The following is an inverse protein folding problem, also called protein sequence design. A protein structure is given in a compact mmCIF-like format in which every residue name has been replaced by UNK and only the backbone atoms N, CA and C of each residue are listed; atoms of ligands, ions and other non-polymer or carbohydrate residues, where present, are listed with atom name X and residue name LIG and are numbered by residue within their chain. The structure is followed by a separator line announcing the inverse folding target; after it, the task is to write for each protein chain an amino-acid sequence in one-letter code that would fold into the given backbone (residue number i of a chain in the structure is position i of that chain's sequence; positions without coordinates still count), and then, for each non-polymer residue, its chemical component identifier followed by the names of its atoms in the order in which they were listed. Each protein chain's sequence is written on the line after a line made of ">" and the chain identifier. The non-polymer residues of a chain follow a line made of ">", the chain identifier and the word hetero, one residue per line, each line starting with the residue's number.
data_IF_893272037858
#
_entry.id   IF_893272037858
#
_cell.length_a   1.000
_cell.length_b   1.000
_cell.length_c   1.000
_cell.angle_alpha   90.00
_cell.angle_beta   90.00
_cell.angle_gamma   90.00
#
_symmetry.space_group_name_H-M   'P 1'
#
loop_
_entity.id
_entity.type
_entity.pdbx_description
1 polymer ?
#
# COMPACT_ATOMS: atom_id res chain seq x y z
N UNK A 1 -13.26 -16.83 7.99
CA UNK A 1 -13.94 -17.65 6.63
C UNK A 1 -15.97 -16.12 6.17
N UNK A 2 -16.50 -15.77 6.87
CA UNK A 2 -17.52 -15.08 6.87
C UNK A 2 -17.06 -13.63 5.66
N UNK A 3 -15.97 -13.10 6.11
CA UNK A 3 -15.75 -11.93 5.51
C UNK A 3 -15.53 -12.57 3.76
N UNK A 4 -14.46 -13.17 3.46
CA UNK A 4 -14.09 -13.96 2.30
C UNK A 4 -15.44 -14.56 1.68
N UNK A 5 -16.34 -14.64 2.28
CA UNK A 5 -17.13 -15.60 1.31
C UNK A 5 -18.80 -14.54 1.26
N UNK A 6 -18.66 -13.12 1.95
CA UNK A 6 -19.87 -12.44 2.37
C UNK A 6 -19.81 -11.73 0.68
N UNK A 7 -21.23 -11.53 0.46
CA UNK A 7 -22.02 -10.68 -0.89
C UNK A 7 -20.60 -9.25 -1.00
N UNK A 8 -20.68 -8.78 -1.90
CA UNK A 8 -20.18 -7.50 -2.32
C UNK A 8 -20.75 -6.70 -1.41
N UNK A 9 -21.72 -6.48 -1.54
CA UNK A 9 -22.71 -5.07 -0.40
C UNK A 9 -22.48 -5.28 0.94
N UNK A 10 -21.29 -6.41 1.21
CA UNK A 10 -21.70 -6.77 2.27
C UNK A 10 -19.98 -6.90 3.12
N UNK A 11 -19.47 -7.12 2.27
CA UNK A 11 -17.71 -7.08 2.66
C UNK A 11 -17.50 -5.88 3.05
N UNK A 12 -16.38 -6.02 3.97
CA UNK A 12 -15.76 -4.82 4.70
C UNK A 12 -14.25 -5.02 4.14
N UNK A 13 -13.72 -5.82 3.11
CA UNK A 13 -13.28 -6.19 1.86
C UNK A 13 -13.27 -4.98 0.71
N UNK A 14 -14.10 -3.34 1.01
CA UNK A 14 -14.02 -2.91 -0.09
C UNK A 14 -13.16 -1.83 0.06
N UNK A 15 -12.37 -2.04 0.82
CA UNK A 15 -11.02 -0.64 0.65
C UNK A 15 -11.40 0.31 1.83
N UNK A 16 -13.06 0.23 2.06
CA UNK A 16 -13.20 1.35 3.36
C UNK A 16 -12.87 1.42 4.49
N UNK A 17 -12.59 0.17 4.99
CA UNK A 17 -12.33 -0.27 6.53
C UNK A 17 -10.53 -1.32 6.12
N UNK A 18 -9.25 -0.06 6.00
CA UNK A 18 -7.67 -0.60 6.06
C UNK A 18 -7.40 -1.73 6.74
N UNK A 19 -7.69 -1.79 7.78
CA UNK A 19 -7.18 -2.77 8.69
C UNK A 19 -7.77 -4.27 7.94
N UNK A 20 -8.99 -4.12 7.78
CA UNK A 20 -9.67 -5.61 7.12
C UNK A 20 -8.80 -5.89 6.12
N UNK A 21 -9.39 -5.07 5.21
CA UNK A 21 -8.37 -4.98 4.02
C UNK A 21 -7.25 -5.29 3.91
N UNK A 22 -6.31 -4.78 4.47
CA UNK A 22 -4.84 -5.50 4.07
C UNK A 22 -4.65 -6.69 5.03
N UNK A 23 -5.19 -6.98 6.33
CA UNK A 23 -5.10 -8.50 7.18
C UNK A 23 -5.74 -9.12 5.84
N UNK A 24 -7.11 -9.04 5.36
CA UNK A 24 -7.54 -10.18 4.28
C UNK A 24 -6.46 -10.51 3.30
N UNK A 25 -5.95 -9.58 3.22
CA UNK A 25 -5.36 -9.52 1.65
C UNK A 25 -4.11 -10.48 2.36
N UNK A 26 -3.40 -10.16 3.25
CA UNK A 26 -1.65 -10.74 3.61
C UNK A 26 -2.17 -12.22 3.47
N UNK A 27 -3.58 -12.29 4.47
CA UNK A 27 -3.97 -13.66 4.80
C UNK A 27 -3.58 -14.92 3.46
N UNK A 28 -4.67 -14.01 2.30
CA UNK A 28 -5.06 -14.66 1.11
C UNK A 28 -3.67 -14.92 0.44
N UNK A 29 -2.52 -14.20 0.35
CA UNK A 29 -1.35 -13.90 -0.13
C UNK A 29 -0.52 -15.17 0.38
N UNK A 30 -0.47 -15.36 1.41
CA UNK A 30 -0.37 -16.44 2.07
C UNK A 30 -0.36 -17.72 1.65
N UNK A 31 -1.88 -17.99 1.99
CA UNK A 31 -2.70 -19.16 1.73
C UNK A 31 -2.21 -19.66 0.23
N UNK A 32 -2.30 -19.05 -0.28
CA UNK A 32 -2.23 -18.90 -1.79
C UNK A 32 -0.66 -19.79 -2.10
N UNK A 33 -0.04 -18.79 -1.16
CA UNK A 33 1.70 -19.43 -1.64
C UNK A 33 2.39 -20.71 -1.10
N UNK A 34 1.19 -21.03 0.35
CA UNK A 34 1.19 -22.51 1.01
C UNK A 34 0.42 -23.58 -0.30
N UNK A 35 -0.75 -22.66 -0.94
CA UNK A 35 -1.47 -23.67 -2.30
C UNK A 35 -0.29 -24.24 -3.40
N UNK A 36 0.68 -23.30 -3.53
CA UNK A 36 1.88 -23.56 -4.65
C UNK A 36 2.50 -24.18 -4.34
N UNK A 37 3.20 -24.19 -2.87
CA UNK A 37 4.39 -25.50 -1.41
C UNK A 37 3.73 -26.59 -2.03
N UNK A 38 2.19 -26.37 -1.96
CA UNK A 38 1.89 -27.89 -1.92
C UNK A 38 1.36 -28.79 -3.66
N UNK A 39 1.68 -27.76 -4.38
CA UNK A 39 2.04 -28.63 -6.04
C UNK A 39 3.60 -29.00 -6.11
N UNK A 40 4.32 -28.60 -4.95
CA UNK A 40 5.79 -28.78 -5.57
C UNK A 40 6.16 -27.40 -5.66
N UNK A 41 6.19 -26.50 -5.99
CA UNK A 41 6.42 -25.26 -6.38
C UNK A 41 6.76 -24.48 -5.24
N UNK A 42 8.42 -24.24 -5.62
CA UNK A 42 9.07 -23.34 -4.32
C UNK A 42 9.67 -22.13 -4.95
N UNK A 43 9.41 -21.03 -4.30
CA UNK A 43 10.02 -19.53 -4.46
C UNK A 43 11.21 -19.56 -4.84
N UNK A 44 11.71 -19.22 -5.62
CA UNK A 44 13.64 -18.85 -5.67
C UNK A 44 13.73 -17.64 -5.15
N UNK A 45 12.97 -16.62 -5.08
CA UNK A 45 12.99 -15.28 -5.03
C UNK A 45 11.28 -15.00 -4.60
N UNK A 46 10.93 -13.85 -4.03
CA UNK A 46 9.68 -13.01 -3.59
C UNK A 46 9.89 -11.59 -3.66
N UNK A 47 8.97 -11.23 -4.44
CA UNK A 47 8.73 -9.39 -4.26
C UNK A 47 7.76 -8.99 -3.41
N UNK A 48 7.55 -8.27 -2.74
CA UNK A 48 6.22 -7.60 -2.30
C UNK A 48 6.17 -6.12 -2.75
N UNK A 49 4.70 -5.53 -2.77
CA UNK A 49 4.84 -4.17 -2.96
C UNK A 49 3.99 -3.62 -1.88
N UNK A 50 4.06 -2.50 -0.97
CA UNK A 50 3.89 -2.19 -0.45
C UNK A 50 3.65 -2.88 0.71
N UNK A 51 2.03 -2.92 1.10
CA UNK A 51 1.52 -3.99 2.36
C UNK A 51 1.74 -5.24 1.74
N UNK A 52 2.23 -5.87 0.47
CA UNK A 52 2.43 -6.86 0.23
C UNK A 52 4.43 -7.30 0.31
N UNK A 53 5.01 -6.32 0.92
CA UNK A 53 6.30 -6.85 1.56
C UNK A 53 6.47 -7.63 3.02
N UNK A 54 4.86 -7.90 3.40
CA UNK A 54 4.98 -8.63 4.83
C UNK A 54 4.62 -9.80 4.24
N UNK A 55 3.83 -10.03 3.52
CA UNK A 55 3.35 -11.33 2.86
C UNK A 55 4.61 -11.84 2.69
N UNK A 56 5.50 -11.20 2.15
CA UNK A 56 6.90 -11.78 1.24
C UNK A 56 7.84 -12.10 2.30
N UNK A 57 7.70 -11.20 3.00
CA UNK A 57 8.71 -11.47 4.03
C UNK A 57 8.19 -12.93 4.94
N UNK A 58 7.47 -12.94 5.42
CA UNK A 58 6.66 -14.13 5.79
C UNK A 58 7.00 -15.30 5.36
N UNK A 59 6.86 -15.26 3.45
CA UNK A 59 7.08 -16.45 2.78
C UNK A 59 8.94 -16.78 2.81
N UNK A 60 9.07 -15.76 2.79
CA UNK A 60 11.37 -15.75 2.65
C UNK A 60 11.67 -16.63 4.02
N UNK A 61 10.66 -16.42 4.93
CA UNK A 61 10.94 -16.89 6.34
C UNK A 61 12.27 -15.50 7.13
N UNK A 62 12.01 -14.45 6.66
CA UNK A 62 12.51 -13.48 7.37
C UNK A 62 11.54 -12.82 8.14
N UNK A 63 10.19 -13.15 8.33
CA UNK A 63 9.67 -12.75 9.20
C UNK A 63 8.59 -14.49 10.38
N UNK A 64 8.87 -14.18 11.46
CA UNK A 64 7.52 -15.51 11.91
C UNK A 64 6.11 -15.48 11.43
N UNK A 65 5.02 -15.88 11.40
CA UNK A 65 3.78 -15.33 11.39
C UNK A 65 3.87 -14.96 12.55
N UNK A 66 3.99 -15.00 13.40
CA UNK A 66 3.47 -14.05 14.63
C UNK A 66 4.06 -12.66 14.45
N UNK A 67 5.10 -12.38 13.56
CA UNK A 67 5.87 -11.26 13.62
C UNK A 67 5.44 -9.81 12.52
N UNK A 68 4.61 -11.38 11.63
CA UNK A 68 4.02 -10.47 10.37
C UNK A 68 2.89 -10.09 10.12
N UNK A 69 1.69 -11.05 10.81
CA UNK A 69 0.86 -10.63 11.36
C UNK A 69 0.49 -9.17 12.43
N UNK A 70 1.68 -9.38 13.24
CA UNK A 70 2.16 -7.77 13.90
C UNK A 70 2.42 -6.99 13.13
N UNK A 71 2.98 -6.95 12.01
CA UNK A 71 3.21 -5.82 11.58
C UNK A 71 1.98 -5.20 10.55
N UNK A 72 1.27 -6.21 10.17
CA UNK A 72 0.48 -5.91 8.94
C UNK A 72 -0.87 -5.08 9.35
N UNK A 73 -1.37 -5.78 10.99
CA UNK A 73 -2.28 -5.43 11.64
C UNK A 73 -1.82 -3.89 12.75
N UNK A 74 -0.66 -3.81 13.01
CA UNK A 74 -0.54 -2.46 13.17
C UNK A 74 -0.32 -1.43 12.24
N UNK A 75 0.21 -1.56 11.07
CA UNK A 75 0.96 -0.76 10.14
C UNK A 75 -0.98 -0.20 9.64
N UNK A 76 -1.73 -1.26 9.10
CA UNK A 76 -2.97 -1.44 8.50
C UNK A 76 -3.92 -0.32 9.56
N UNK A 77 -3.84 -0.39 10.39
CA UNK A 77 -4.39 0.68 11.58
C UNK A 77 -4.23 2.18 11.65
N UNK A 78 -2.65 2.00 11.68
CA UNK A 78 -2.15 3.45 11.67
C UNK A 78 -2.26 4.20 10.69
N UNK A 79 -2.20 3.54 9.68
CA UNK A 79 -2.74 4.26 7.89
C UNK A 79 -3.99 4.40 8.11
N UNK A 80 -5.35 3.46 8.25
CA UNK A 80 -6.06 3.87 8.46
C UNK A 80 -6.91 5.47 9.41
N UNK A 81 -6.07 5.14 10.27
CA UNK A 81 -5.96 6.86 11.54
C UNK A 81 -5.10 8.15 10.88
N UNK A 82 -4.30 7.65 9.42
CA UNK A 82 -3.57 9.17 9.20
C UNK A 82 -4.33 9.42 8.03
N UNK A 83 -4.90 8.63 6.96
CA UNK A 83 -5.22 8.98 5.73
C UNK A 83 -6.71 9.10 5.57
N UNK A 84 -7.74 10.07 5.70
CA UNK A 84 -8.95 10.18 6.35
C UNK A 84 -9.35 11.16 4.67
N UNK A 85 -8.53 11.69 4.73
CA UNK A 85 -8.60 12.84 3.26
C UNK A 85 -7.51 12.95 2.07
N UNK A 86 -6.96 11.75 2.38
CA UNK A 86 -5.60 11.51 0.95
C UNK A 86 -6.55 10.55 -0.14
N UNK A 87 -5.98 10.92 -0.98
CA UNK A 87 -6.06 10.52 -2.24
C UNK A 87 -4.49 9.65 -3.06
N UNK A 88 -4.86 8.93 -3.70
CA UNK A 88 -3.78 8.12 -5.02
C UNK A 88 -4.36 8.54 -6.50
N UNK A 89 -2.75 8.46 -7.17
CA UNK A 89 -3.38 8.46 -8.87
C UNK A 89 -2.62 7.90 -9.24
N UNK A 90 -2.28 6.85 -9.92
CA UNK A 90 -1.67 6.49 -10.94
C UNK A 90 -1.92 7.25 -12.24
N UNK A 91 -0.48 7.54 -12.64
CA UNK A 91 -0.20 8.55 -13.76
C UNK A 91 1.10 8.23 -14.84
N UNK A 92 0.44 8.14 -16.16
CA UNK A 92 1.31 7.33 -17.18
C UNK A 92 2.09 7.89 -17.74
N UNK A 93 3.55 8.22 -17.09
CA UNK A 93 4.34 8.93 -17.17
C UNK A 93 5.80 8.64 -16.18
N UNK A 94 7.02 8.69 -16.62
CA UNK A 94 8.40 7.95 -16.06
C UNK A 94 8.39 9.45 -14.73
N UNK A 95 9.30 8.87 -13.57
CA UNK A 95 9.25 9.32 -12.29
C UNK A 95 9.71 11.03 -12.71
N UNK A 96 10.83 11.16 -13.39
CA UNK A 96 11.44 12.34 -13.79
C UNK A 96 10.73 13.34 -13.98
N UNK A 97 9.84 13.03 -14.40
CA UNK A 97 9.17 14.16 -15.41
C UNK A 97 8.08 14.45 -14.19
N UNK A 98 7.24 13.77 -13.23
CA UNK A 98 6.94 13.61 -11.79
C UNK A 98 7.71 14.69 -10.81
N UNK A 99 8.92 13.99 -10.65
CA UNK A 99 9.64 14.75 -9.28
C UNK A 99 9.52 16.51 -9.41
N UNK A 100 9.52 17.22 -10.39
CA UNK A 100 9.50 18.66 -10.16
C UNK A 100 8.26 19.44 -9.56
N UNK A 101 6.66 18.22 -9.99
CA UNK A 101 5.44 18.50 -9.62
C UNK A 101 5.36 18.56 -7.92
N UNK A 102 6.04 17.58 -7.65
CA UNK A 102 6.18 16.44 -5.99
C UNK A 102 6.85 17.63 -5.36
N UNK A 103 8.20 17.93 -5.47
CA UNK A 103 9.29 19.40 -5.04
C UNK A 103 8.30 20.44 -5.04
N UNK A 104 7.32 21.08 -5.54
CA UNK A 104 6.66 22.24 -5.62
C UNK A 104 5.59 21.85 -4.76
N UNK A 105 5.13 20.81 -3.85
CA UNK A 105 4.15 20.56 -3.51
C UNK A 105 4.52 19.21 -1.75
N UNK A 106 5.61 19.12 -1.59
CA UNK A 106 6.42 18.40 -0.93
C UNK A 106 5.54 18.19 -0.08
N UNK A 107 4.98 18.88 0.91
CA UNK A 107 4.09 19.02 1.81
C UNK A 107 2.65 18.51 2.06
N UNK A 108 2.42 17.88 0.89
CA UNK A 108 0.97 17.53 0.26
C UNK A 108 0.97 16.61 -0.86
N UNK A 109 1.76 15.91 -1.31
CA UNK A 109 2.43 14.82 -2.10
C UNK A 109 3.70 13.95 -1.98
N UNK A 110 3.27 12.96 -2.46
CA UNK A 110 4.38 12.15 -2.09
C UNK A 110 4.66 11.17 -3.45
N UNK A 111 5.41 10.33 -4.29
CA UNK A 111 5.60 9.47 -5.01
C UNK A 111 5.61 8.44 -4.21
N UNK A 112 4.58 7.65 -4.96
CA UNK A 112 4.08 6.23 -3.74
C UNK A 112 4.64 5.28 -4.55
N UNK A 113 4.88 5.09 -5.34
CA UNK A 113 5.34 3.85 -6.10
C UNK A 113 5.65 4.09 -7.31
N UNK A 114 6.86 3.85 -8.11
CA UNK A 114 7.38 3.89 -9.84
C UNK A 114 6.86 2.58 -9.77
N UNK A 115 6.09 2.26 -10.73
CA UNK A 115 5.55 0.43 -11.00
C UNK A 115 6.32 -0.07 -12.76
N UNK A 116 6.24 1.28 -13.22
CA UNK A 116 7.49 0.94 -14.25
C UNK A 116 8.41 2.41 -14.97
N UNK A 117 8.79 1.93 -15.74
CA UNK A 117 9.53 3.39 -16.61
C UNK A 117 8.44 4.22 -16.93
N UNK A 118 7.09 3.99 -17.21
CA UNK A 118 6.05 4.76 -17.57
C UNK A 118 4.75 4.96 -16.75
N UNK A 119 4.93 4.56 -15.64
CA UNK A 119 3.65 4.63 -14.70
C UNK A 119 4.20 4.85 -13.18
N UNK A 120 3.72 5.99 -12.97
CA UNK A 120 4.37 6.28 -11.44
C UNK A 120 2.70 6.50 -10.81
N UNK A 121 3.10 6.07 -9.60
CA UNK A 121 1.63 6.66 -8.06
C UNK A 121 2.41 7.86 -7.17
N UNK A 122 1.29 8.99 -7.53
CA UNK A 122 1.30 9.66 -6.48
C UNK A 122 0.15 9.56 -5.42
N UNK A 123 0.45 9.84 -4.18
CA UNK A 123 -0.64 10.54 -3.25
C UNK A 123 -0.21 11.53 -2.18
N UNK A 124 -1.19 11.95 -1.69
CA UNK A 124 -0.91 12.52 -0.71
C UNK A 124 -2.45 13.47 -0.67
N UNK A 125 -2.29 14.97 -0.41
CA UNK A 125 -3.97 15.85 -0.01
C UNK A 125 -4.65 15.19 -0.92
N UNK A 126 -5.44 15.44 -0.74
CA UNK A 126 -6.79 14.86 -1.87
C UNK A 126 -6.94 16.10 -2.95
N UNK A 127 -7.20 16.96 -2.31
CA UNK A 127 -7.19 18.47 -3.80
C UNK A 127 -5.94 18.78 -4.24
N UNK A 128 -4.95 18.63 -3.75
CA UNK A 128 -3.36 18.39 -4.34
C UNK A 128 -3.22 17.79 -5.19
N UNK A 129 -4.24 16.51 -5.35
CA UNK A 129 -3.59 15.32 -6.18
C UNK A 129 -4.65 15.55 -7.28
N UNK A 130 -6.02 15.85 -7.15
CA UNK A 130 -6.77 16.50 -8.04
C UNK A 130 -6.36 17.56 -9.04
N UNK A 131 -5.90 18.29 -7.94
CA UNK A 131 -4.62 19.55 -9.07
C UNK A 131 -3.82 19.10 -10.23
N UNK A 132 -2.61 18.15 -9.13
CA UNK A 132 -2.04 17.46 -10.16
C UNK A 132 -2.34 16.56 -11.57
N UNK A 133 -3.61 15.89 -11.28
CA UNK A 133 -4.01 14.95 -12.31
C UNK A 133 -4.66 15.73 -13.55
N UNK A 134 -5.55 16.83 -13.17
CA UNK A 134 -6.21 18.20 -13.89
C UNK A 134 -4.55 18.76 -14.76
N UNK A 135 -3.69 19.54 -14.03
CA UNK A 135 -2.30 19.72 -14.53
C UNK A 135 -1.94 18.86 -15.86
N UNK A 136 -1.87 17.32 -15.53
CA UNK A 136 -1.43 16.42 -16.40
C UNK A 136 -2.29 16.18 -17.55
N UNK A 137 -3.21 16.05 -17.50
CA UNK A 137 -4.53 15.63 -18.45
C UNK A 137 -4.38 16.82 -18.93
N UNK A 138 -4.49 17.99 -19.15
CA UNK A 138 -4.32 19.25 -19.78
C UNK A 138 -3.16 19.21 -20.66
N UNK A 139 -2.05 18.34 -20.16
CA UNK A 139 -1.12 18.26 -20.87
C UNK A 139 -0.71 16.95 -21.54
N UNK A 140 -2.01 15.77 -21.65
CA UNK A 140 -2.41 15.34 -22.68
C UNK A 140 -1.35 13.67 -21.85
N UNK A 141 -1.03 13.71 -20.26
CA UNK A 141 -1.07 12.69 -19.74
C UNK A 141 -2.16 12.02 -18.82
N UNK A 142 -1.72 10.36 -19.14
CA UNK A 142 -3.44 9.97 -18.97
C UNK A 142 -2.55 9.75 -17.29
N UNK A 143 -4.39 9.95 -16.63
CA UNK A 143 -4.40 9.92 -14.90
C UNK A 143 -5.26 9.37 -14.48
N UNK A 144 -5.25 8.00 -13.98
CA UNK A 144 -6.00 7.48 -12.81
C UNK A 144 -6.40 7.41 -11.69
N UNK A 145 -7.13 8.19 -11.04
CA UNK A 145 -7.50 8.36 -9.75
C UNK A 145 -7.50 6.63 -9.40
N UNK A 146 -7.28 6.28 -8.02
CA UNK A 146 -7.16 5.19 -7.36
C UNK A 146 -8.73 5.02 -6.52
N UNK A 147 -8.89 3.72 -6.52
CA UNK A 147 -10.14 3.48 -5.36
C UNK A 147 -9.54 2.95 -3.79
N UNK A 148 -9.59 4.48 -3.44
CA UNK A 148 -8.38 4.00 -2.13
C UNK A 148 -9.06 4.77 -0.69
N UNK A 149 -10.63 5.40 -1.00
CA UNK A 149 -11.78 5.26 -0.21
C UNK A 149 -10.04 5.92 1.25
N UNK A 150 -10.08 7.66 0.52
CA UNK A 150 -9.26 8.83 1.42
C UNK A 150 -7.72 7.85 1.54
N UNK A 151 -7.71 6.93 1.10
CA UNK A 151 -6.28 6.39 1.91
C UNK A 151 -5.30 6.94 0.40
N UNK A 152 -3.76 7.68 1.57
CA UNK A 152 -2.52 8.22 0.65
C UNK A 152 -1.40 7.22 1.28
N UNK A 153 -1.67 6.57 1.16
CA UNK A 153 0.44 5.54 1.86
C UNK A 153 1.26 5.86 0.92
N UNK A 154 2.28 5.91 1.46
CA UNK A 154 3.52 6.85 0.74
C UNK A 154 3.48 8.02 0.98
N UNK A 155 3.19 9.00 1.25
CA UNK A 155 3.08 10.01 1.17
C UNK A 155 3.43 11.13 2.61
N UNK A 156 3.58 12.60 2.58
CA UNK A 156 3.36 13.24 3.92
C UNK A 156 2.46 12.94 4.69
N UNK A 157 1.36 12.37 4.80
CA UNK A 157 0.33 12.18 5.85
C UNK A 157 0.24 10.93 7.07
N UNK A 158 1.20 10.22 6.23
CA UNK A 158 1.93 8.57 7.13
C UNK A 158 2.87 8.83 8.24
N UNK A 159 3.55 10.64 7.92
CA UNK A 159 4.83 10.93 8.68
C UNK A 159 4.17 10.80 10.35
N UNK A 160 3.13 11.66 10.65
CA UNK A 160 3.00 11.89 12.53
C UNK A 160 3.02 10.17 12.57
N UNK A 161 2.36 9.38 12.15
CA UNK A 161 2.17 7.63 12.44
C UNK A 161 3.52 7.41 12.64
N UNK A 162 4.78 7.55 12.22
CA UNK A 162 6.19 6.66 12.17
C UNK A 162 6.65 6.78 13.98
N UNK A 163 6.47 7.56 15.03
CA UNK A 163 6.61 7.13 16.10
C UNK A 163 5.90 5.86 16.52
N UNK A 164 4.71 6.07 16.42
CA UNK A 164 3.53 5.20 17.00
C UNK A 164 4.38 3.87 16.24
N UNK A 165 4.31 3.73 14.74
CA UNK A 165 5.16 1.96 14.20
C UNK A 165 6.07 2.25 14.39
N UNK A 166 7.09 2.58 14.90
CA UNK A 166 8.07 2.02 15.50
C UNK A 166 8.46 1.73 16.80
N UNK A 167 8.05 2.34 17.62
CA UNK A 167 7.34 1.63 19.20
C UNK A 167 7.09 0.51 19.03
N UNK A 168 5.57 0.60 18.25
CA UNK A 168 4.75 -0.99 18.49
C UNK A 168 5.40 -1.80 17.86
N UNK A 169 6.66 -1.83 17.27
CA UNK A 169 7.57 -2.91 16.13
C UNK A 169 8.89 -3.06 16.76
N UNK A 170 9.04 -2.80 17.96
CA UNK A 170 10.03 -2.64 18.18
C UNK A 170 10.96 -4.02 19.19
N UNK A 171 10.09 -4.96 18.78
CA UNK A 171 10.44 -6.17 19.29
C UNK A 171 10.22 -7.59 18.53
N UNK A 172 10.13 -7.03 17.35
CA UNK A 172 10.35 -7.90 16.38
C UNK A 172 11.70 -8.07 16.15
N UNK A 173 11.50 -10.00 15.59
CA UNK A 173 12.65 -10.70 15.80
C UNK A 173 12.92 -10.98 14.06
N UNK A 174 13.10 -10.24 12.40
CA UNK A 174 13.47 -10.43 11.69
C UNK A 174 14.69 -12.07 11.81
N UNK A 175 14.77 -12.86 10.66
CA UNK A 175 15.57 -13.87 10.59
C UNK A 175 16.82 -13.41 9.06
N UNK A 176 17.76 -13.83 9.15
CA UNK A 176 18.29 -13.49 8.00
C UNK A 176 18.45 -14.26 6.72
#
# INVERSE_FOLDING_TARGET
>A
MKEFLADQSESSIDGSNIEITQVSLFCLQIALAEVWKSYGIQPAAVIGHSMGEVAAAYISGALSLRDAVKVILIRSRLLQSATQKGAMVAIESPVEEIIPEIQKNSDLLGIAACNSTSSTVVSGDADAVAELASKLEERGIMCRLLRTTGVAGHSPQVKPQRVLLVEALNDLHPQP
#
